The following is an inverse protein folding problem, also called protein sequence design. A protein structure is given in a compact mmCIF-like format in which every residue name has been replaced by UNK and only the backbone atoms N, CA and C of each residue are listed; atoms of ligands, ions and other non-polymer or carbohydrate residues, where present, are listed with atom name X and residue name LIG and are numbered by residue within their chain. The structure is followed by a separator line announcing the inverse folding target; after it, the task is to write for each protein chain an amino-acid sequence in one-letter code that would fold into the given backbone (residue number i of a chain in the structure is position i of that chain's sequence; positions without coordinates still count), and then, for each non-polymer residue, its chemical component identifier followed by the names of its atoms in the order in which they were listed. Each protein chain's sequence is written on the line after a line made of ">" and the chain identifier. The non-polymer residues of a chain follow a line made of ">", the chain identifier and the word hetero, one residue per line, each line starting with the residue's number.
data_IF_783094222738
#
_entry.id   IF_783094222738
#
_cell.length_a   1.000
_cell.length_b   1.000
_cell.length_c   1.000
_cell.angle_alpha   90.00
_cell.angle_beta   90.00
_cell.angle_gamma   90.00
#
_symmetry.space_group_name_H-M   'P 1'
#
loop_
_entity.id
_entity.type
_entity.pdbx_description
1 polymer ?
#
# COMPACT_ATOMS: atom_id res chain seq x y z
N UNK A 1 -13.11 -0.09 -4.15
CA UNK A 1 -12.42 0.31 -2.59
C UNK A 1 -12.81 -0.63 -1.70
N UNK A 2 -14.24 -1.03 -1.71
CA UNK A 2 -14.51 -1.78 -0.62
C UNK A 2 -13.83 -3.23 -0.27
N UNK A 3 -12.85 -3.36 -0.71
CA UNK A 3 -11.91 -4.52 -0.94
C UNK A 3 -10.23 -4.58 -0.02
N UNK A 4 -9.92 -2.98 -0.19
CA UNK A 4 -9.05 -3.00 0.31
C UNK A 4 -9.37 -1.77 1.04
N UNK A 5 -8.24 -2.78 2.71
CA UNK A 5 -8.70 -1.98 3.90
C UNK A 5 -7.39 -1.60 3.93
N UNK A 6 -6.92 -0.17 4.50
CA UNK A 6 -5.66 0.45 4.61
C UNK A 6 -5.73 1.35 6.23
N UNK A 7 -4.66 1.44 6.94
CA UNK A 7 -4.09 2.32 7.90
C UNK A 7 -2.77 2.47 7.56
N UNK A 8 -2.63 3.94 8.66
CA UNK A 8 -1.51 4.70 8.74
C UNK A 8 -1.27 4.37 9.94
N UNK A 9 0.27 4.42 11.04
CA UNK A 9 0.57 4.52 11.77
C UNK A 9 1.62 5.49 11.73
N UNK A 10 1.25 6.04 13.22
CA UNK A 10 2.67 7.15 13.23
C UNK A 10 3.18 8.07 12.46
N UNK A 11 2.31 7.70 11.31
CA UNK A 11 3.44 8.47 9.82
C UNK A 11 4.48 7.73 9.52
N UNK A 12 4.65 6.80 9.93
CA UNK A 12 5.81 5.62 9.39
C UNK A 12 5.68 4.66 8.91
N UNK A 13 4.21 3.90 8.94
CA UNK A 13 4.00 2.63 8.08
C UNK A 13 2.55 3.27 7.70
N UNK A 14 2.74 2.07 6.58
CA UNK A 14 1.34 1.99 6.04
C UNK A 14 1.02 0.32 5.79
N UNK A 15 -0.19 0.01 6.55
CA UNK A 15 -0.72 -1.38 6.36
C UNK A 15 -1.90 -1.57 5.36
N UNK A 16 -1.62 -2.31 4.11
CA UNK A 16 -3.13 -2.61 3.25
C UNK A 16 -3.00 -4.12 3.35
N UNK A 17 -4.50 -4.11 3.08
CA UNK A 17 -4.99 -5.42 2.96
C UNK A 17 -5.64 -5.81 2.27
N UNK A 18 -6.22 -6.93 1.98
CA UNK A 18 -7.31 -7.43 0.80
C UNK A 18 -8.14 -8.44 1.73
N UNK A 19 -9.57 -7.55 1.38
CA UNK A 19 -10.68 -8.31 2.18
C UNK A 19 -11.65 -9.22 1.33
N UNK A 20 -12.24 -10.02 1.57
CA UNK A 20 -13.35 -10.71 0.45
C UNK A 20 -12.69 -11.18 -1.08
N UNK A 21 -11.61 -11.22 -0.60
CA UNK A 21 -10.61 -11.33 -2.11
C UNK A 21 -11.50 -12.83 -3.21
N UNK A 22 -12.32 -13.36 -2.89
CA UNK A 22 -13.24 -14.38 -3.88
C UNK A 22 -14.01 -13.36 -4.71
N UNK A 23 -15.08 -12.16 -3.93
CA UNK A 23 -15.74 -11.74 -4.21
C UNK A 23 -14.74 -10.34 -5.26
N UNK A 24 -13.94 -9.91 -5.02
CA UNK A 24 -13.04 -9.23 -5.97
C UNK A 24 -12.67 -9.91 -7.53
N UNK A 25 -12.71 -11.10 -7.01
CA UNK A 25 -11.77 -12.02 -8.30
C UNK A 25 -13.48 -11.70 -9.22
N UNK A 26 -14.31 -12.19 -8.83
CA UNK A 26 -15.70 -12.48 -9.70
C UNK A 26 -16.19 -10.95 -9.84
N UNK A 27 -15.77 -9.77 -9.28
CA UNK A 27 -16.04 -8.31 -9.66
C UNK A 27 -14.61 -7.80 -11.17
N UNK A 28 -14.10 -8.94 -11.40
CA UNK A 28 -13.14 -8.72 -12.35
C UNK A 28 -11.09 -8.12 -11.86
N UNK A 29 -11.59 -8.25 -10.06
CA UNK A 29 -10.01 -7.63 -9.47
C UNK A 29 -10.48 -6.42 -9.73
N UNK A 30 -8.63 -5.82 -9.51
CA UNK A 30 -8.73 -4.40 -8.71
C UNK A 30 -8.81 -3.23 -9.92
N UNK A 31 -8.90 -3.51 -11.35
CA UNK A 31 -8.78 -2.94 -12.08
C UNK A 31 -7.98 -1.31 -11.93
N UNK A 32 -8.22 0.21 -11.78
CA UNK A 32 -7.61 1.16 -11.76
C UNK A 32 -7.78 1.62 -10.43
N UNK A 33 -7.98 0.74 -9.18
CA UNK A 33 -8.09 1.26 -7.88
C UNK A 33 -7.15 1.84 -7.41
N UNK A 34 -6.82 2.58 -6.72
CA UNK A 34 -5.57 3.24 -6.30
C UNK A 34 -5.65 3.74 -4.57
N UNK A 35 -4.78 3.03 -4.23
CA UNK A 35 -4.76 3.85 -2.67
C UNK A 35 -3.53 5.00 -2.32
N UNK A 36 -4.24 6.01 -1.82
CA UNK A 36 -3.57 7.30 -1.93
C UNK A 36 -2.88 7.64 -0.39
N UNK A 37 -1.54 7.30 -0.92
CA UNK A 37 -0.52 7.31 0.22
C UNK A 37 0.05 9.11 0.66
N UNK A 38 0.46 8.92 2.54
CA UNK A 38 0.73 10.02 3.02
C UNK A 38 1.92 10.13 1.90
N UNK A 39 2.21 12.15 2.30
CA UNK A 39 3.58 12.64 1.82
C UNK A 39 4.76 12.08 2.08
N UNK A 40 5.50 11.64 1.25
CA UNK A 40 6.66 10.63 1.29
C UNK A 40 6.84 9.61 0.33
N UNK A 41 7.83 9.19 0.66
CA UNK A 41 8.35 7.92 -0.43
C UNK A 41 8.49 6.64 0.57
N UNK A 42 7.77 5.79 0.10
CA UNK A 42 7.61 4.77 1.07
C UNK A 42 7.81 2.74 0.07
N UNK A 43 8.12 2.30 1.03
CA UNK A 43 9.08 1.24 0.25
C UNK A 43 8.53 0.23 0.98
N UNK A 44 8.05 -1.19 0.51
CA UNK A 44 7.15 -2.51 0.39
C UNK A 44 8.67 -3.03 1.05
N UNK A 45 7.60 -3.62 2.64
CA UNK A 45 9.28 -4.06 3.22
C UNK A 45 8.68 -5.76 3.41
N UNK A 46 8.01 -6.26 2.42
CA UNK A 46 7.86 -7.47 2.03
C UNK A 46 8.31 -7.72 0.67
N UNK A 47 8.57 -6.60 -0.29
CA UNK A 47 9.28 -6.66 -1.89
C UNK A 47 9.82 -5.51 -1.76
N UNK A 48 10.76 -5.52 -0.98
CA UNK A 48 12.12 -3.93 -1.06
C UNK A 48 12.49 -3.85 -2.40
N UNK A 49 12.49 -4.28 -3.26
CA UNK A 49 12.70 -3.52 -4.26
C UNK A 49 11.71 -2.72 -5.37
N UNK A 50 10.04 -2.85 -4.51
CA UNK A 50 8.99 -1.73 -4.60
C UNK A 50 8.87 -0.49 -4.10
N UNK A 51 8.73 0.63 -4.79
CA UNK A 51 8.58 2.11 -3.56
C UNK A 51 7.31 2.29 -4.54
N UNK A 52 6.63 3.34 -3.53
CA UNK A 52 5.19 4.42 -4.01
C UNK A 52 5.57 5.54 -3.80
N UNK A 53 5.37 6.14 -4.15
CA UNK A 53 4.70 7.49 -3.93
C UNK A 53 3.48 8.49 -4.28
N UNK A 54 2.98 9.33 -3.12
CA UNK A 54 1.74 10.01 -3.22
C UNK A 54 0.46 9.10 -3.60
N UNK A 55 0.39 7.81 -4.68
CA UNK A 55 -0.42 7.06 -4.89
C UNK A 55 0.16 5.37 -4.38
N UNK A 56 -0.19 3.85 -4.54
CA UNK A 56 0.15 2.85 -4.85
C UNK A 56 -0.75 2.12 -6.38
N UNK A 57 -1.00 1.87 -7.12
CA UNK A 57 -2.07 0.69 -7.44
C UNK A 57 -2.45 -0.34 -7.05
N UNK A 58 -3.42 -0.55 -6.55
CA UNK A 58 -3.61 -1.89 -5.70
C UNK A 58 -3.72 -3.01 -6.17
N UNK A 59 -3.09 -2.95 -7.31
CA UNK A 59 -3.19 -4.61 -8.03
C UNK A 59 -1.43 -4.66 -7.85
N UNK A 60 -0.95 -4.00 -8.14
CA UNK A 60 0.67 -3.79 -7.95
C UNK A 60 0.88 -4.09 -6.14
N UNK A 61 0.18 -3.32 -5.77
CA UNK A 61 0.53 -3.50 -3.99
C UNK A 61 -0.06 -4.86 -3.67
N UNK A 62 -0.78 -5.60 -4.13
CA UNK A 62 -0.91 -7.03 -3.54
C UNK A 62 -0.74 -8.16 -4.76
N UNK A 63 0.19 -7.31 -5.67
CA UNK A 63 1.05 -8.72 -6.51
C UNK A 63 1.40 -9.98 -6.01
N UNK A 64 2.16 -10.00 -5.16
CA UNK A 64 2.81 -11.50 -4.43
C UNK A 64 1.90 -11.83 -3.29
N UNK A 65 1.14 -11.02 -2.41
CA UNK A 65 0.30 -11.52 -1.48
C UNK A 65 -0.49 -10.11 -1.28
N UNK A 66 -1.93 -10.96 -0.32
CA UNK A 66 -3.11 -10.10 -0.12
C UNK A 66 -2.78 -8.80 0.96
N UNK A 67 -1.47 -8.26 1.13
CA UNK A 67 -1.06 -7.98 2.46
C UNK A 67 0.33 -7.11 1.55
N UNK A 68 0.34 -5.90 1.98
CA UNK A 68 1.51 -5.27 1.88
C UNK A 68 1.43 -4.64 3.27
N UNK A 69 2.97 -4.49 3.41
CA UNK A 69 3.34 -3.47 4.67
C UNK A 69 4.14 -2.05 4.15
N UNK A 70 4.23 -0.78 4.09
CA UNK A 70 5.19 -0.05 3.10
C UNK A 70 5.44 0.87 4.54
N UNK A 71 7.07 1.30 4.40
CA UNK A 71 7.72 1.82 5.62
C UNK A 71 8.04 3.03 4.80
N UNK A 72 8.16 4.68 5.36
CA UNK A 72 8.80 5.38 4.81
C UNK A 72 10.20 5.27 5.05
N UNK A 73 10.86 5.59 3.97
CA UNK A 73 12.39 5.77 3.49
C UNK A 73 12.89 7.21 3.91
N UNK A 74 12.17 7.63 3.79
CA UNK A 74 12.36 9.25 4.12
C UNK A 74 12.42 9.73 5.44
N UNK A 75 13.42 9.64 6.55
CA UNK A 75 12.69 9.79 8.27
C UNK A 75 13.98 9.80 9.15
N UNK A 76 15.01 10.30 8.70
CA UNK A 76 16.02 11.21 9.65
C UNK A 76 16.32 12.07 8.96
N UNK A 77 16.44 12.95 9.64
CA UNK A 77 16.92 14.02 9.58
C UNK A 77 16.13 15.40 9.00
N UNK A 78 15.64 16.01 9.27
CA UNK A 78 16.00 17.61 9.38
C UNK A 78 14.33 18.68 10.16
N UNK A 79 14.44 18.56 10.99
CA UNK A 79 13.88 19.58 12.06
C UNK A 79 14.35 19.75 12.90
N UNK A 80 15.25 20.82 13.64
CA UNK A 80 15.59 21.05 15.07
C UNK A 80 14.78 21.78 15.88
#
# INVERSE_FOLDING_TARGET
>A
AAHCLAFARSGETVTAVTRLSLRLAEAGGWGATVLPLPPGRWADALDPEREFKGHARVADLFAGAPVALLERVEGTGQDG
#
